data_IF_426744375355
#
_entry.id   IF_426744375355
#
_cell.length_a   1.000
_cell.length_b   1.000
_cell.length_c   1.000
_cell.angle_alpha   90.00
_cell.angle_beta   90.00
_cell.angle_gamma   90.00
#
_symmetry.space_group_name_H-M   'P 1'
#
loop_
_entity.id
_entity.type
_entity.pdbx_description
1 polymer ?
#
# COMPACT_ATOMS: atom_id res chain seq x y z
N UNK A 1 13.84 4.50 3.40
CA UNK A 1 14.40 4.44 2.36
C UNK A 1 13.94 4.83 1.01
N UNK A 2 12.73 4.42 0.83
CA UNK A 2 12.51 5.17 -0.68
C UNK A 2 12.11 6.33 -1.07
N UNK A 3 11.62 6.81 0.16
CA UNK A 3 11.61 8.36 -0.22
C UNK A 3 12.62 8.94 -0.28
N UNK A 4 13.83 8.32 0.58
CA UNK A 4 15.39 9.14 0.66
C UNK A 4 15.71 8.62 -1.09
N UNK A 5 15.79 8.17 -1.45
CA UNK A 5 15.90 7.85 -2.98
C UNK A 5 15.30 8.26 -3.97
N UNK A 6 14.18 8.82 -3.67
CA UNK A 6 13.30 9.77 -4.29
C UNK A 6 13.73 10.99 -4.10
N UNK A 7 13.87 11.86 -3.12
CA UNK A 7 13.98 13.00 -2.61
C UNK A 7 15.86 13.05 -2.87
N UNK A 8 16.24 12.00 -3.55
CA UNK A 8 17.89 12.10 -3.82
C UNK A 8 17.94 12.88 -5.57
N UNK A 9 17.06 13.22 -5.97
CA UNK A 9 16.78 13.75 -7.24
C UNK A 9 16.47 14.96 -7.16
N UNK A 10 17.02 16.06 -8.22
CA UNK A 10 17.22 17.22 -7.94
C UNK A 10 15.71 17.60 -8.58
N UNK A 11 14.82 18.69 -7.85
CA UNK A 11 13.74 19.04 -8.42
C UNK A 11 12.45 18.00 -7.88
N UNK A 12 12.99 17.04 -6.83
CA UNK A 12 11.61 16.21 -6.53
C UNK A 12 10.71 16.77 -5.44
N UNK A 13 10.89 18.21 -5.02
CA UNK A 13 10.02 18.68 -4.54
C UNK A 13 8.77 19.27 -5.08
N UNK A 14 8.93 18.66 -6.49
CA UNK A 14 7.83 19.39 -7.42
C UNK A 14 6.76 18.36 -8.00
N UNK A 15 7.12 17.20 -7.63
CA UNK A 15 6.47 16.10 -7.55
C UNK A 15 6.24 15.30 -6.66
N UNK A 16 7.01 15.23 -5.43
CA UNK A 16 6.91 14.30 -4.03
C UNK A 16 6.83 14.96 -2.99
N UNK A 17 5.90 14.64 -2.54
CA UNK A 17 4.86 15.93 -1.67
C UNK A 17 4.58 14.87 -0.26
N UNK A 18 5.03 14.43 0.02
CA UNK A 18 4.54 13.35 1.20
C UNK A 18 4.69 11.75 1.03
N UNK A 19 5.10 11.36 2.26
CA UNK A 19 5.26 10.06 2.27
C UNK A 19 5.03 9.67 4.41
N UNK A 20 4.89 8.25 3.87
CA UNK A 20 4.53 7.57 5.64
C UNK A 20 5.81 6.76 5.96
N UNK A 21 6.00 6.38 6.93
CA UNK A 21 6.44 5.33 7.83
C UNK A 21 5.72 4.76 8.84
N UNK A 22 4.98 4.13 8.58
CA UNK A 22 4.07 2.71 9.01
C UNK A 22 4.57 1.39 9.87
N UNK A 23 5.40 1.73 10.64
CA UNK A 23 5.52 0.38 10.96
C UNK A 23 5.02 -0.38 12.02
N UNK A 24 4.00 -0.31 12.75
CA UNK A 24 3.14 -1.20 13.84
C UNK A 24 1.32 -0.88 12.36
N UNK A 25 0.87 -2.17 13.03
CA UNK A 25 -0.39 -2.27 11.99
C UNK A 25 -1.38 -1.64 12.79
N UNK A 26 -0.66 -0.37 14.07
CA UNK A 26 -2.00 0.76 14.95
C UNK A 26 -1.63 1.66 13.53
N UNK A 27 0.02 2.10 12.97
CA UNK A 27 0.08 3.04 12.36
C UNK A 27 -0.49 3.14 11.32
N UNK A 28 -0.49 1.34 10.52
CA UNK A 28 -0.90 1.17 8.92
C UNK A 28 -2.80 1.51 9.05
N UNK A 29 -3.13 1.17 10.31
CA UNK A 29 -4.82 1.36 10.34
C UNK A 29 -4.94 2.57 10.35
N UNK A 30 -4.16 3.82 11.37
CA UNK A 30 -4.44 4.80 11.50
C UNK A 30 -3.98 5.71 10.43
N UNK A 31 -2.87 5.69 9.89
CA UNK A 31 -2.21 6.43 8.64
C UNK A 31 -2.80 6.22 7.75
N UNK A 32 -2.78 5.31 7.18
CA UNK A 32 -3.48 4.48 5.70
C UNK A 32 -4.78 3.95 5.52
N UNK A 33 -5.27 3.66 6.29
CA UNK A 33 -6.60 3.49 6.59
C UNK A 33 -6.48 1.58 6.33
N UNK A 34 -5.49 0.91 6.54
CA UNK A 34 -5.24 -0.36 6.05
C UNK A 34 -6.58 -1.38 7.51
N UNK A 35 -7.53 -2.31 7.15
CA UNK A 35 -9.12 -2.52 7.45
C UNK A 35 -7.86 -3.69 8.51
N UNK A 36 -8.93 -3.64 10.25
CA UNK A 36 -8.50 -4.46 11.39
C UNK A 36 -8.17 -5.92 10.28
N UNK A 37 -9.70 -6.00 9.76
CA UNK A 37 -9.53 -7.73 9.21
C UNK A 37 -8.33 -8.15 8.62
N UNK A 38 -7.39 -7.27 8.27
CA UNK A 38 -5.72 -8.11 7.31
C UNK A 38 -5.03 -8.28 8.81
N UNK A 39 -5.39 -8.21 9.66
CA UNK A 39 -4.20 -8.44 10.91
C UNK A 39 -5.27 -9.42 12.13
N UNK A 40 -6.52 -10.02 11.63
CA UNK A 40 -7.60 -10.67 12.51
C UNK A 40 -6.41 -12.02 12.31
N UNK A 41 -6.94 -13.33 13.66
CA UNK A 41 -6.37 -14.80 13.34
C UNK A 41 -6.84 -15.23 12.26
N UNK A 42 -5.98 -16.22 11.84
CA UNK A 42 -6.09 -16.64 10.20
C UNK A 42 -6.37 -15.77 9.34
N UNK A 43 -5.91 -14.53 8.95
CA UNK A 43 -5.28 -13.13 7.95
C UNK A 43 -4.19 -13.40 7.43
N UNK A 44 -3.79 -13.52 6.36
CA UNK A 44 -2.54 -13.27 5.52
C UNK A 44 -1.97 -12.10 6.51
N UNK A 45 -2.26 -11.32 7.65
CA UNK A 45 -1.17 -10.32 8.12
C UNK A 45 -0.50 -9.53 7.21
N UNK A 46 0.66 -8.98 8.17
CA UNK A 46 1.32 -7.17 8.17
C UNK A 46 1.73 -7.63 6.69
N UNK A 47 2.61 -8.83 5.96
CA UNK A 47 3.91 -8.60 5.32
C UNK A 47 2.57 -9.68 4.18
N UNK A 48 2.14 -9.11 3.13
CA UNK A 48 0.72 -9.71 2.33
C UNK A 48 0.13 -8.48 1.09
N UNK A 49 0.26 -9.32 0.29
CA UNK A 49 -0.58 -8.29 -0.98
C UNK A 49 -1.69 -7.13 -0.65
N UNK A 50 -2.57 -7.88 0.36
CA UNK A 50 -3.99 -7.02 0.75
C UNK A 50 -3.29 -5.31 1.21
N UNK A 51 -2.45 -5.95 2.37
CA UNK A 51 -1.81 -4.97 3.52
C UNK A 51 -1.35 -3.79 2.67
N UNK A 52 -0.54 -4.35 1.02
CA UNK A 52 0.21 -3.50 0.59
C UNK A 52 -0.44 -2.45 -0.44
N UNK A 53 -1.77 -3.19 -0.56
CA UNK A 53 -2.88 -2.58 -2.02
C UNK A 53 -3.57 -1.47 -0.88
N UNK A 54 -3.66 -2.21 0.19
CA UNK A 54 -4.23 -0.96 0.82
C UNK A 54 -3.44 -0.07 1.89
N UNK A 55 -2.26 -0.44 1.87
CA UNK A 55 -1.59 0.69 2.33
C UNK A 55 -1.05 1.90 0.96
N UNK A 56 -0.87 1.28 -0.08
CA UNK A 56 -0.70 2.11 -1.30
C UNK A 56 -2.01 2.92 -1.71
N UNK A 57 -3.03 2.31 -1.40
CA UNK A 57 -4.56 2.78 -1.86
C UNK A 57 -4.46 4.18 -0.94
N UNK A 58 -4.15 4.00 0.84
CA UNK A 58 -4.48 4.70 1.78
C UNK A 58 -3.49 6.12 1.38
N UNK A 59 -2.55 5.94 1.08
CA UNK A 59 -1.39 6.86 0.51
C UNK A 59 -1.69 7.45 -0.47
N UNK A 60 -2.02 6.84 -1.73
CA UNK A 60 -2.60 7.81 -2.70
C UNK A 60 -3.86 8.37 -2.20
N UNK A 61 -4.86 8.20 -1.44
CA UNK A 61 -5.72 9.13 -1.14
C UNK A 61 -5.54 10.44 -0.63
N UNK A 62 -4.27 9.90 0.76
CA UNK A 62 -4.34 11.15 1.83
C UNK A 62 -3.60 12.01 1.16
N UNK A 63 -2.60 11.70 0.42
CA UNK A 63 -1.99 12.29 -0.62
C UNK A 63 -2.42 13.34 -2.10
N UNK A 64 -3.30 12.84 -2.75
CA UNK A 64 -4.27 13.29 -3.93
C UNK A 64 -2.92 13.12 -4.45
N UNK A 65 -1.85 12.30 -4.40
CA UNK A 65 -0.81 11.83 -5.86
C UNK A 65 -1.57 10.78 -7.02
N UNK A 66 -1.18 11.23 -8.15
CA UNK A 66 -1.25 10.68 -9.31
C UNK A 66 -0.17 8.85 -9.02
N UNK A 67 0.52 8.56 -7.96
CA UNK A 67 1.54 7.36 -8.25
C UNK A 67 1.35 7.38 -6.64
N UNK A 68 0.82 6.14 -5.53
CA UNK A 68 1.29 5.66 -4.98
C UNK A 68 1.95 4.39 -4.54
N UNK A 69 3.42 4.20 -3.79
CA UNK A 69 4.08 2.97 -3.50
C UNK A 69 4.05 2.82 -2.29
N UNK A 70 4.19 1.30 -1.80
CA UNK A 70 3.69 0.68 -0.59
C UNK A 70 4.72 -0.33 -0.22
N UNK A 71 5.10 -0.31 0.68
CA UNK A 71 5.83 -1.62 0.63
C UNK A 71 5.95 -2.49 2.21
N UNK A 72 5.73 -3.49 2.52
CA UNK A 72 5.79 -4.29 3.61
C UNK A 72 6.45 -5.49 3.53
N UNK A 73 7.79 -5.87 4.17
CA UNK A 73 8.32 -6.70 4.08
C UNK A 73 9.27 -7.44 5.74
N UNK A 74 9.91 -8.42 5.79
CA UNK A 74 10.48 -9.13 6.81
C UNK A 74 12.42 -8.74 6.42
N UNK A 75 12.67 -7.53 7.04
CA UNK A 75 14.40 -7.36 6.31
C UNK A 75 14.84 -7.89 7.23
N UNK A 76 14.36 -8.42 7.84
CA UNK A 76 15.57 -9.45 9.16
C UNK A 76 16.01 -9.08 10.52
N UNK A 77 17.16 -9.51 11.52
CA UNK A 77 17.62 -10.66 10.92
C UNK A 77 16.41 -11.90 11.40
N UNK A 78 15.33 -11.13 12.16
CA UNK A 78 14.32 -11.74 13.00
C UNK A 78 13.08 -11.63 12.27
N UNK A 79 12.23 -12.67 12.32
CA UNK A 79 10.85 -12.12 11.94
C UNK A 79 9.93 -12.63 11.29
N UNK A 80 11.11 -13.77 10.32
CA UNK A 80 10.52 -14.85 9.66
C UNK A 80 9.83 -16.31 10.28
N UNK A 81 8.83 -16.47 9.89
CA UNK A 81 8.62 -17.74 9.96
C UNK A 81 8.38 -19.34 8.95
N UNK A 82 8.16 -20.24 9.27
CA UNK A 82 8.66 -21.20 8.21
C UNK A 82 7.57 -21.10 6.52
N UNK A 83 6.51 -20.13 7.17
CA UNK A 83 5.77 -19.75 5.82
C UNK A 83 6.25 -18.57 5.28
N UNK A 84 6.89 -17.56 5.61
CA UNK A 84 7.31 -16.50 6.07
C UNK A 84 8.97 -16.00 5.76
N UNK A 85 9.65 -16.32 5.26
CA UNK A 85 10.78 -15.96 5.29
C UNK A 85 11.36 -14.95 5.33
N UNK A 86 12.47 -14.49 5.95
CA UNK A 86 13.14 -12.89 6.19
C UNK A 86 13.86 -13.33 4.62
N UNK A 87 13.87 -11.70 4.18
CA UNK A 87 13.92 -11.36 2.90
C UNK A 87 12.32 -11.23 2.22
N UNK A 88 11.46 -11.51 2.54
CA UNK A 88 10.28 -11.21 1.34
C UNK A 88 10.05 -10.21 1.74
N UNK A 89 9.23 -9.45 1.15
CA UNK A 89 8.63 -8.37 0.49
C UNK A 89 7.56 -8.64 -0.28
N UNK A 90 6.34 -7.59 -0.13
CA UNK A 90 5.39 -7.03 -0.89
C UNK A 90 5.32 -5.54 -1.46
N UNK A 91 5.02 -5.18 -2.42
CA UNK A 91 5.38 -4.27 -2.93
C UNK A 91 4.00 -3.76 -4.02
N UNK A 92 3.44 -2.58 -3.47
CA UNK A 92 1.90 -2.46 -4.23
C UNK A 92 2.30 -0.92 -4.94
N UNK A 93 1.95 -0.83 -5.92
CA UNK A 93 1.47 0.45 -6.87
C UNK A 93 0.05 0.93 -7.28
N UNK A 94 -0.13 1.82 -6.67
CA UNK A 94 -1.31 2.55 -7.48
C UNK A 94 -1.81 3.39 -7.77
N UNK A 95 -2.38 3.84 -9.12
CA UNK A 95 -2.00 4.76 -10.09
C UNK A 95 -3.15 5.97 -10.05
N UNK A 96 -3.64 6.81 -10.46
CA UNK A 96 -4.50 7.87 -10.54
C UNK A 96 -5.91 7.05 -11.67
N UNK A 97 -5.77 6.15 -12.37
CA UNK A 97 -6.90 5.04 -13.35
C UNK A 97 -7.72 4.15 -12.39
N UNK A 98 -6.76 4.37 -11.06
CA UNK A 98 -7.47 3.37 -10.16
C UNK A 98 -6.78 1.75 -10.00
N UNK A 99 -5.72 1.54 -11.10
CA UNK A 99 -5.30 0.67 -11.61
C UNK A 99 -4.24 0.54 -10.55
N UNK A 100 -3.86 -1.15 -9.88
CA UNK A 100 -2.99 -1.20 -8.97
C UNK A 100 -2.51 -2.14 -9.52
N UNK A 101 -0.91 -2.48 -9.19
CA UNK A 101 -0.26 -3.27 -9.58
C UNK A 101 0.55 -4.11 -7.90
N UNK A 102 0.88 -5.17 -7.38
CA UNK A 102 1.53 -6.04 -6.51
C UNK A 102 1.95 -7.14 -6.54
N UNK A 103 3.31 -7.11 -5.99
CA UNK A 103 4.25 -7.97 -6.34
C UNK A 103 4.74 -8.61 -4.85
N UNK A 104 4.53 -10.30 -5.16
CA UNK A 104 6.06 -10.61 -3.73
C UNK A 104 7.15 -10.88 -4.18
N UNK A 105 8.29 -10.70 -3.50
CA UNK A 105 9.54 -11.36 -4.00
C UNK A 105 10.03 -11.61 -2.72
N UNK A 106 11.09 -12.61 -2.53
CA UNK A 106 11.75 -13.24 -1.82
C UNK A 106 13.43 -12.95 -2.38
N UNK A 107 14.06 -12.22 -0.82
CA UNK A 107 15.20 -12.28 -1.28
C UNK A 107 16.69 -12.62 -0.58
N UNK A 108 15.69 -13.66 0.42
CA UNK A 108 16.68 -15.00 0.70
C UNK A 108 17.55 -14.15 1.95
N UNK A 109 18.65 -14.48 1.90
CA UNK A 109 19.89 -14.86 2.65
C UNK A 109 20.51 -13.28 3.18
N UNK A 110 19.88 -12.33 2.95
CA UNK A 110 20.57 -11.08 3.04
C UNK A 110 20.27 -10.44 3.87
N UNK A 111 21.55 -9.85 4.22
CA UNK A 111 21.36 -8.40 5.20
C UNK A 111 20.15 -8.04 5.84
N UNK A 112 20.10 -7.08 7.04
CA UNK A 112 18.30 -6.55 6.61
C UNK A 112 19.34 -4.83 6.43
N UNK A 113 19.99 -4.51 5.62
CA UNK A 113 20.48 -3.42 5.11
C UNK A 113 20.84 -3.77 3.43
N UNK A 114 20.63 -4.71 3.07
CA UNK A 114 20.48 -5.00 1.76
C UNK A 114 19.11 -5.47 1.40
N UNK A 115 18.67 -6.26 2.33
CA UNK A 115 17.06 -6.27 2.11
C UNK A 115 16.27 -4.89 2.14
N UNK A 116 16.92 -4.08 2.72
CA UNK A 116 15.79 -3.02 2.82
C UNK A 116 16.32 -1.73 1.68
N UNK A 117 17.87 -1.91 1.01
CA UNK A 117 17.84 -1.67 -0.38
C UNK A 117 17.46 -2.30 -1.81
N UNK A 118 17.28 -3.77 -1.33
CA UNK A 118 16.67 -4.19 -2.65
C UNK A 118 14.81 -4.33 -2.60
N UNK A 119 14.34 -3.93 -1.14
CA UNK A 119 12.92 -3.76 -1.31
C UNK A 119 12.58 -2.44 -1.97
N UNK A 120 13.84 -1.16 -1.28
CA UNK A 120 13.31 0.02 -2.31
C UNK A 120 14.44 0.31 -3.90
N UNK A 121 15.03 -0.85 -4.03
CA UNK A 121 14.82 -1.00 -5.57
C UNK A 121 13.99 -1.53 -6.45
N UNK A 122 13.41 -2.71 -5.74
CA UNK A 122 12.47 -2.90 -6.41
C UNK A 122 10.86 -2.46 -6.64
N UNK A 123 10.72 -1.86 -5.18
CA UNK A 123 9.67 -0.48 -5.33
C UNK A 123 9.68 -0.19 -6.49
N UNK A 124 10.95 1.06 -6.86
CA UNK A 124 11.53 1.92 -7.89
C UNK A 124 11.06 1.29 -9.10
N UNK A 125 11.93 -0.16 -9.79
CA UNK A 125 10.82 -0.81 -10.63
C UNK A 125 9.55 -0.69 -11.22
N UNK A 126 9.05 -1.74 -10.00
CA UNK A 126 7.61 -2.04 -10.32
C UNK A 126 6.65 -0.76 -10.18
N UNK A 127 7.36 0.92 -9.67
CA UNK A 127 6.40 1.65 -9.94
C UNK A 127 6.67 2.49 -11.98
N UNK A 128 7.77 1.96 -12.07
CA UNK A 128 8.20 2.24 -13.41
C UNK A 128 7.16 1.34 -14.46
N UNK A 129 7.19 0.55 -14.18
CA UNK A 129 6.08 -0.45 -14.65
C UNK A 129 4.67 -0.45 -14.54
N UNK A 130 4.70 -0.34 -13.44
CA UNK A 130 2.70 0.44 -13.20
C UNK A 130 2.29 1.49 -14.04
N UNK A 131 3.27 2.36 -14.24
CA UNK A 131 3.19 3.70 -15.15
C UNK A 131 3.58 3.19 -16.60
N UNK A 132 3.97 2.89 -17.01
CA UNK A 132 4.27 2.07 -18.38
C UNK A 132 3.13 1.62 -18.60
N UNK A 133 2.76 0.29 -17.83
CA UNK A 133 1.23 -0.31 -18.22
C UNK A 133 0.12 0.44 -18.47
N UNK A 134 0.58 1.39 -17.84
CA UNK A 134 -1.35 2.34 -17.94
C UNK A 134 -0.98 3.43 -18.85
N UNK A 135 0.29 4.45 -19.47
CA UNK A 135 0.51 5.27 -20.18
C UNK A 135 0.50 4.51 -21.74
N UNK A 136 1.06 2.95 -21.62
CA UNK A 136 0.41 2.16 -23.40
C UNK A 136 -0.26 1.47 -23.24
N UNK A 137 -1.88 2.03 -23.26
CA UNK A 137 -2.71 0.94 -22.93
C UNK A 137 -3.29 0.21 -24.61
N UNK A 138 -2.27 -0.09 -25.54
CA UNK A 138 -2.55 -0.57 -26.25
C UNK A 138 -1.68 -1.71 -27.08
N UNK A 139 -0.65 -2.29 -26.40
CA UNK A 139 0.03 -3.66 -27.34
C UNK A 139 0.18 -4.55 -26.39
N UNK A 140 -0.90 -4.99 -25.27
CA UNK A 140 -1.31 -6.04 -24.27
C UNK A 140 -2.30 -6.82 -25.39
N UNK A 141 -1.78 -8.08 -26.38
CA UNK A 141 -2.88 -9.16 -26.65
C UNK A 141 -4.08 -9.81 -26.09
N UNK A 142 -4.97 -9.71 -26.48
CA UNK A 142 -5.96 -10.74 -25.96
C UNK A 142 -6.14 -11.14 -24.87
N UNK A 143 -6.53 -10.32 -24.10
CA UNK A 143 -7.00 -10.57 -22.63
C UNK A 143 -7.98 -9.73 -21.97
N UNK A 144 -9.07 -9.97 -21.52
CA UNK A 144 -10.32 -9.44 -21.29
C UNK A 144 -10.19 -8.64 -19.99
N UNK A 145 -9.15 -7.22 -20.51
CA UNK A 145 -9.17 -6.01 -19.52
C UNK A 145 -10.97 -5.47 -19.25
N UNK A 146 -11.57 -6.16 -18.59
CA UNK A 146 -12.57 -5.86 -18.72
C UNK A 146 -12.45 -4.40 -17.72
N UNK A 147 -12.73 -3.21 -17.63
CA UNK A 147 -12.47 -1.63 -16.90
C UNK A 147 -13.88 -1.89 -16.47
N UNK A 148 -14.38 -2.28 -15.62
CA UNK A 148 -15.84 -3.07 -15.02
C UNK A 148 -15.87 -3.80 -14.31
N UNK A 149 -15.00 -4.36 -13.01
CA UNK A 149 -15.28 -4.74 -12.00
C UNK A 149 -14.46 -4.73 -10.82
N UNK A 150 -14.92 -4.02 -9.79
CA UNK A 150 -13.80 -3.23 -8.85
C UNK A 150 -12.93 -5.10 -8.03
N UNK A 151 -11.93 -4.64 -8.10
CA UNK A 151 -10.87 -6.36 -7.73
C UNK A 151 -11.10 -6.39 -5.55
N UNK A 152 -11.59 -7.39 -5.32
CA UNK A 152 -11.82 -7.72 -4.01
C UNK A 152 -10.08 -8.35 -3.58
N UNK A 153 -9.22 -7.52 -3.18
CA UNK A 153 -7.92 -7.96 -2.72
C UNK A 153 -7.85 -9.11 -1.74
N UNK A 154 -9.02 -9.17 -0.96
CA UNK A 154 -9.22 -10.37 -0.19
C UNK A 154 -9.31 -11.51 -0.52
N UNK A 155 -9.92 -11.94 -1.64
CA UNK A 155 -10.46 -13.01 -2.69
C UNK A 155 -9.17 -13.64 -3.51
N UNK A 156 -8.05 -12.74 -3.85
CA UNK A 156 -6.87 -13.00 -4.41
C UNK A 156 -6.03 -13.77 -3.79
N UNK A 157 -5.72 -15.08 -5.02
CA UNK A 157 -4.80 -16.28 -4.33
C UNK A 157 -4.13 -16.16 -3.31
N UNK A 158 -3.45 -16.28 -2.34
CA UNK A 158 -1.83 -15.47 -1.59
C UNK A 158 -1.36 -16.40 -1.89
N UNK A 159 -1.00 -17.44 -2.82
CA UNK A 159 0.18 -18.61 -3.56
C UNK A 159 1.23 -17.98 -4.49
N UNK A 160 0.23 -16.89 -5.40
CA UNK A 160 0.77 -16.38 -6.21
C UNK A 160 2.07 -15.03 -6.05
N UNK A 161 2.10 -14.63 -6.90
CA UNK A 161 3.91 -13.72 -6.89
C UNK A 161 3.00 -12.24 -7.45
N UNK A 162 2.54 -11.87 -8.09
CA UNK A 162 1.69 -11.40 -8.83
C UNK A 162 0.28 -10.73 -9.02
N UNK A 163 0.16 -9.81 -8.66
CA UNK A 163 -1.66 -9.31 -8.55
C UNK A 163 -1.60 -8.58 -9.27
N UNK A 164 -2.66 -7.84 -10.17
CA UNK A 164 -3.03 -6.77 -10.87
C UNK A 164 -4.97 -6.29 -10.81
N UNK A 165 -5.40 -5.17 -10.59
CA UNK A 165 -6.40 -5.05 -11.05
C UNK A 165 -7.29 -4.06 -10.85
N UNK A 166 -8.07 -3.26 -11.00
CA UNK A 166 -8.99 -2.12 -10.06
C UNK A 166 -9.39 -1.96 -8.84
N UNK A 167 -9.01 -0.69 -8.49
CA UNK A 167 -9.28 -0.24 -7.03
C UNK A 167 -11.02 0.15 -7.36
N UNK A 168 -12.31 -0.03 -6.14
CA UNK A 168 -13.47 0.77 -5.99
C UNK A 168 -12.96 1.83 -5.10
N UNK A 169 -13.90 2.92 -4.99
CA UNK A 169 -13.57 3.66 -4.12
C UNK A 169 -15.25 3.75 -3.64
N UNK A 170 -15.49 3.37 -2.61
CA UNK A 170 -16.55 3.70 -1.71
C UNK A 170 -16.65 4.98 -1.13
N UNK A 171 -17.53 5.21 -1.81
CA UNK A 171 -17.23 7.21 -1.46
C UNK A 171 -17.65 7.28 -0.29
N UNK A 172 -17.19 7.73 0.69
CA UNK A 172 -16.85 8.23 1.84
C UNK A 172 -16.07 9.25 2.39
N UNK A 173 -16.06 9.95 1.76
CA UNK A 173 -15.61 11.54 2.00
C UNK A 173 -16.44 12.20 3.26
N UNK A 174 -16.41 11.92 4.47
CA UNK A 174 -16.39 12.09 5.79
C UNK A 174 -15.43 13.88 6.30
N UNK A 175 -15.44 14.56 5.69
CA UNK A 175 -14.92 15.87 6.05
C UNK A 175 -14.47 15.54 8.02
N UNK A 176 -13.97 16.05 8.04
CA UNK A 176 -13.31 16.75 9.79
C UNK A 176 -14.57 17.23 10.28
N UNK A 177 -14.99 18.23 9.95
CA UNK A 177 -15.96 18.66 10.14
C UNK A 177 -17.25 18.20 10.14
N UNK A 178 -17.46 17.32 9.20
CA UNK A 178 -18.66 16.25 9.42
C UNK A 178 -18.47 15.03 10.68
N UNK A 179 -17.26 14.81 10.81
CA UNK A 179 -17.08 13.85 12.04
C UNK A 179 -17.42 14.66 13.21
N UNK A 180 -16.55 16.17 13.35
CA UNK A 180 -16.43 16.93 14.95
C UNK A 180 -18.26 17.06 14.91
N UNK A 181 -19.05 17.67 14.00
CA UNK A 181 -20.35 17.69 14.03
C UNK A 181 -21.54 16.15 14.62
N UNK A 182 -20.50 15.62 14.38
CA UNK A 182 -21.34 14.26 14.95
C UNK A 182 -21.35 13.67 16.35
N UNK A 183 -19.83 14.47 17.14
CA UNK A 183 -19.71 14.71 18.35
C UNK A 183 -20.98 15.39 19.11
N UNK A 184 -21.58 14.92 19.55
CA UNK A 184 -22.93 15.73 20.81
C UNK A 184 -21.57 16.42 21.74
N UNK A 185 -21.01 17.49 21.43
CA UNK A 185 -20.59 18.19 22.09
C UNK A 185 -21.23 18.36 23.56
N UNK A 186 -22.43 18.43 23.99
CA UNK A 186 -23.15 18.63 24.96
C UNK A 186 -23.06 17.87 26.00
N UNK A 187 -22.83 16.42 25.51
CA UNK A 187 -22.82 15.18 26.04
C UNK A 187 -21.57 14.91 27.31
N UNK A 188 -20.91 16.23 26.92
CA UNK A 188 -19.29 15.95 27.47
C UNK A 188 -19.55 17.08 28.65
N UNK A 189 -19.87 17.96 28.65
CA UNK A 189 -20.12 19.16 30.08
C UNK A 189 -21.37 18.78 31.04
N UNK A 190 -21.40 17.22 31.08
CA UNK A 190 -21.92 16.85 32.76
C UNK A 190 -20.65 17.35 33.99
N UNK A 191 -20.94 18.31 34.27
CA UNK A 191 -19.95 18.91 35.58
C UNK A 191 -20.95 18.37 36.95
N UNK A 192 -20.76 17.02 37.37
CA UNK A 192 -21.21 16.34 38.58
C UNK A 192 -20.70 18.33 39.65
N UNK A 193 -22.22 18.72 39.76
CA UNK A 193 -22.16 19.69 41.72
C UNK A 193 -21.67 18.98 42.85
#
# INVERSE_FOLDING_TARGET
>A
MLASLITDISGASEWFKQGWVVYSNESKMRELGVEKSAFEDGSAGAVSHEVAVQMARGARYQSDSDVAISITGIAGPGGGTDDKEVGRVHVAVVTAEDYFLVRRMDFGENDRLDNKRSFAAFALRLGLEAMDRVSSPGESEEGTHSLATATDTSELDPSEEEWEGSLSWKEDKKTVAEEISSVDLASLTEWED
#
